data_IF_681902717435
#
_entry.id   IF_681902717435
#
_cell.length_a   1.000
_cell.length_b   1.000
_cell.length_c   1.000
_cell.angle_alpha   90.00
_cell.angle_beta   90.00
_cell.angle_gamma   90.00
#
_symmetry.space_group_name_H-M   'P 1'
#
loop_
_entity.id
_entity.type
_entity.pdbx_description
1 polymer ?
#
# COMPACT_ATOMS: atom_id res chain seq x y z
N UNK A 1 -2.26 24.38 10.60
CA UNK A 1 -2.20 22.83 11.72
C UNK A 1 -2.74 22.85 12.94
N UNK A 2 -3.87 22.55 13.35
CA UNK A 2 -4.18 22.80 14.47
C UNK A 2 -4.10 21.10 15.13
N UNK A 3 -3.10 21.15 16.29
CA UNK A 3 -3.14 19.77 16.93
C UNK A 3 -4.04 19.17 18.01
N UNK A 4 -4.36 17.90 17.60
CA UNK A 4 -5.12 17.22 18.56
C UNK A 4 -4.85 17.26 19.94
N UNK A 5 -3.57 16.79 19.80
CA UNK A 5 -3.00 16.72 21.74
C UNK A 5 -1.54 17.32 21.21
N UNK A 6 -0.98 17.42 22.49
CA UNK A 6 0.64 18.39 22.15
C UNK A 6 1.36 17.49 23.39
N UNK A 7 2.19 16.93 23.56
CA UNK A 7 3.05 16.18 24.11
C UNK A 7 4.40 16.53 24.64
N UNK A 8 5.17 17.07 25.56
CA UNK A 8 6.51 17.38 25.82
C UNK A 8 7.07 15.90 26.65
N UNK A 9 8.35 15.96 26.03
CA UNK A 9 9.10 15.09 26.87
C UNK A 9 10.53 15.71 27.41
N UNK A 10 10.78 15.69 28.91
CA UNK A 10 12.39 16.07 29.19
C UNK A 10 13.06 15.15 29.11
N UNK A 11 14.62 15.52 28.24
CA UNK A 11 15.75 14.77 28.72
C UNK A 11 16.58 14.94 30.07
N UNK A 12 17.04 14.21 30.38
CA UNK A 12 17.88 14.57 31.78
C UNK A 12 19.27 15.17 32.34
N UNK A 13 19.74 15.38 30.66
CA UNK A 13 21.05 16.37 30.73
C UNK A 13 20.86 17.83 30.67
N UNK A 14 21.99 18.20 31.33
CA UNK A 14 21.54 19.51 31.48
C UNK A 14 22.31 20.42 30.49
N UNK A 15 21.60 21.28 30.14
CA UNK A 15 21.98 22.39 28.54
C UNK A 15 21.42 23.46 29.17
N UNK A 16 22.16 24.63 28.30
CA UNK A 16 21.75 26.15 28.90
C UNK A 16 19.98 26.47 28.41
N UNK A 17 19.40 25.71 27.25
CA UNK A 17 18.52 25.79 26.57
C UNK A 17 17.63 24.51 27.45
N UNK A 18 16.55 24.53 27.35
CA UNK A 18 14.88 23.48 27.65
C UNK A 18 15.72 22.10 27.12
N UNK A 19 16.29 20.83 27.59
CA UNK A 19 16.19 19.81 27.28
C UNK A 19 15.36 19.32 27.25
N UNK A 20 14.12 19.74 25.78
CA UNK A 20 12.55 18.52 25.55
C UNK A 20 12.54 18.49 24.07
N UNK A 21 11.94 17.83 24.17
CA UNK A 21 10.96 17.44 22.90
C UNK A 21 9.54 18.22 23.03
N UNK A 22 9.12 18.39 22.36
CA UNK A 22 7.47 19.04 21.54
C UNK A 22 7.22 17.59 20.94
N UNK A 23 6.24 16.88 20.77
CA UNK A 23 5.55 16.39 19.77
C UNK A 23 4.20 16.99 19.98
N UNK A 24 3.95 16.80 18.58
CA UNK A 24 2.46 17.07 17.80
C UNK A 24 1.41 15.88 17.38
N UNK A 25 0.34 15.53 18.02
CA UNK A 25 -0.02 14.86 17.22
C UNK A 25 -1.36 15.50 16.63
N UNK A 26 -1.74 15.31 15.33
CA UNK A 26 -2.84 15.48 14.89
C UNK A 26 -3.72 14.42 14.02
N UNK A 27 -5.09 14.08 14.62
CA UNK A 27 -5.75 12.98 14.24
C UNK A 27 -6.42 13.93 13.02
N UNK A 28 -6.15 13.39 12.05
CA UNK A 28 -6.82 13.36 10.69
C UNK A 28 -7.81 12.08 11.04
N UNK A 29 -9.22 12.47 10.63
CA UNK A 29 -10.40 11.25 10.64
C UNK A 29 -10.31 12.10 8.95
N UNK A 30 -9.40 11.25 8.24
CA UNK A 30 -9.46 10.98 6.82
C UNK A 30 -10.56 10.08 6.80
N UNK A 31 -11.42 10.12 6.05
CA UNK A 31 -12.30 8.44 5.45
C UNK A 31 -11.69 7.56 4.85
N UNK A 32 -11.74 6.08 5.47
CA UNK A 32 -11.11 5.38 6.00
C UNK A 32 -10.52 4.86 4.50
N UNK A 33 -9.04 5.26 4.31
CA UNK A 33 -7.82 5.19 3.17
C UNK A 33 -8.06 3.47 2.97
N UNK A 34 -9.50 3.41 1.61
CA UNK A 34 -9.82 2.25 1.51
C UNK A 34 -8.94 1.69 0.22
N UNK A 35 -7.90 0.73 0.69
CA UNK A 35 -7.24 0.21 -0.94
C UNK A 35 -8.24 -0.67 -1.13
N UNK A 36 -8.42 -1.41 -2.32
CA UNK A 36 -9.13 -2.36 -2.98
C UNK A 36 -7.59 -3.15 -3.53
N UNK A 37 -8.06 -4.90 -3.41
CA UNK A 37 -7.05 -6.15 -3.84
C UNK A 37 -7.98 -6.49 -4.85
N UNK A 38 -7.99 -6.07 -6.33
CA UNK A 38 -7.97 -6.93 -7.27
C UNK A 38 -6.95 -8.11 -7.43
N UNK A 39 -7.40 -9.78 -7.63
CA UNK A 39 -6.50 -11.07 -7.72
C UNK A 39 -7.12 -11.89 -8.55
N UNK A 40 -6.22 -12.09 -9.95
CA UNK A 40 -6.79 -12.79 -11.18
C UNK A 40 -5.90 -13.84 -10.77
N UNK A 41 -6.13 -15.06 -10.88
CA UNK A 41 -5.09 -16.87 -11.06
C UNK A 41 -5.30 -16.77 -12.92
N UNK A 42 -4.08 -17.08 -13.25
CA UNK A 42 -3.34 -16.73 -14.25
C UNK A 42 -2.97 -18.42 -14.67
N UNK A 43 -3.41 -18.92 -15.44
CA UNK A 43 -2.82 -20.43 -15.65
C UNK A 43 -2.66 -20.66 -17.27
N UNK A 44 -3.27 -19.74 -18.32
CA UNK A 44 -3.03 -20.08 -19.52
C UNK A 44 -2.44 -18.85 -20.13
N UNK A 45 -1.72 -18.35 -19.71
CA UNK A 45 -0.84 -17.05 -19.88
C UNK A 45 1.09 -17.27 -20.00
N UNK A 46 1.65 -17.14 -20.64
CA UNK A 46 3.24 -17.02 -20.60
C UNK A 46 3.98 -15.92 -19.73
N UNK A 47 5.06 -16.31 -18.92
CA UNK A 47 5.67 -15.24 -18.03
C UNK A 47 6.38 -14.04 -18.96
N UNK A 48 6.22 -14.03 -20.32
CA UNK A 48 6.59 -12.74 -20.99
C UNK A 48 4.87 -11.75 -21.22
N UNK A 49 4.17 -12.75 -21.43
CA UNK A 49 2.29 -12.21 -21.47
C UNK A 49 2.01 -11.43 -20.28
N UNK A 50 2.33 -11.91 -19.57
CA UNK A 50 2.02 -11.68 -17.69
C UNK A 50 2.94 -10.23 -17.18
N UNK A 51 4.97 -10.56 -17.50
CA UNK A 51 5.25 -8.87 -17.78
C UNK A 51 4.69 -7.79 -18.39
N UNK A 52 4.31 -8.44 -19.70
CA UNK A 52 3.55 -7.52 -20.52
C UNK A 52 2.41 -6.79 -19.58
N UNK A 53 1.59 -7.42 -18.89
CA UNK A 53 0.87 -7.00 -18.10
C UNK A 53 0.75 -6.63 -17.66
N UNK A 54 1.88 -6.18 -16.31
CA UNK A 54 2.20 -5.89 -15.52
C UNK A 54 3.24 -4.53 -16.08
N UNK A 55 3.49 -4.45 -17.14
CA UNK A 55 4.03 -2.79 -17.51
C UNK A 55 2.57 -2.08 -17.80
N UNK A 56 1.58 -2.85 -18.21
CA UNK A 56 0.63 -2.07 -18.20
C UNK A 56 -0.10 -1.62 -17.22
N UNK A 57 -0.56 -2.40 -16.52
CA UNK A 57 -1.25 -2.24 -15.28
C UNK A 57 -0.45 -0.95 -14.21
N UNK A 58 0.96 -0.94 -14.24
CA UNK A 58 1.90 0.06 -13.81
C UNK A 58 1.44 1.45 -14.62
N UNK A 59 0.92 1.60 -15.76
CA UNK A 59 1.18 2.72 -16.42
C UNK A 59 -0.51 2.93 -15.68
N UNK A 60 -1.37 2.84 -15.36
CA UNK A 60 -2.59 2.97 -15.14
C UNK A 60 -2.59 3.64 -13.21
N UNK A 61 -3.75 3.72 -12.82
CA UNK A 61 -3.70 4.19 -11.80
C UNK A 61 -3.58 3.60 -10.43
N UNK A 62 -2.98 2.00 -10.78
CA UNK A 62 -2.90 1.26 -9.76
C UNK A 62 -1.61 1.69 -9.05
N UNK A 63 -1.85 1.25 -7.21
CA UNK A 63 -0.84 1.80 -6.57
C UNK A 63 0.47 0.41 -6.63
N UNK A 64 -0.07 -0.69 -6.20
CA UNK A 64 0.92 -1.84 -6.69
C UNK A 64 0.74 -2.98 -7.62
N UNK A 65 1.79 -3.56 -8.08
CA UNK A 65 1.50 -4.81 -9.14
C UNK A 65 2.21 -6.08 -8.79
N UNK A 66 1.68 -7.11 -8.21
CA UNK A 66 2.41 -7.80 -7.94
C UNK A 66 2.23 -9.76 -8.60
N UNK A 67 3.00 -10.53 -8.70
CA UNK A 67 2.72 -11.84 -8.63
C UNK A 67 3.07 -12.81 -8.01
N UNK A 68 2.03 -13.94 -7.59
CA UNK A 68 2.23 -14.97 -6.71
C UNK A 68 2.64 -16.36 -7.21
N UNK A 69 3.07 -17.23 -7.18
CA UNK A 69 3.17 -18.89 -7.65
C UNK A 69 2.08 -19.16 -6.94
N UNK A 70 1.21 -20.09 -8.06
CA UNK A 70 0.45 -20.59 -7.16
C UNK A 70 -0.11 -21.95 -7.94
N UNK A 71 -0.69 -23.13 -6.70
CA UNK A 71 -1.15 -24.10 -7.41
C UNK A 71 -2.59 -24.69 -7.69
N UNK A 72 -2.98 -24.65 -9.10
CA UNK A 72 -4.60 -25.06 -9.39
C UNK A 72 -4.78 -25.83 -9.63
N UNK A 73 -6.39 -26.36 -9.76
CA UNK A 73 -6.59 -27.27 -9.86
C UNK A 73 -6.20 -28.40 -10.63
N UNK A 74 -6.63 -29.29 -10.79
CA UNK A 74 -5.80 -30.48 -12.26
C UNK A 74 -4.20 -30.54 -11.75
N UNK A 75 -3.69 -30.15 -10.85
CA UNK A 75 -2.67 -29.68 -10.57
C UNK A 75 -1.43 -28.96 -11.57
N UNK A 76 -2.09 -28.14 -12.06
CA UNK A 76 -1.17 -27.22 -12.63
C UNK A 76 -0.66 -25.69 -12.10
N UNK A 77 0.67 -25.91 -12.42
CA UNK A 77 1.10 -24.45 -11.98
C UNK A 77 0.55 -23.29 -12.41
N UNK A 78 0.30 -22.01 -11.52
CA UNK A 78 -0.49 -21.10 -12.11
C UNK A 78 0.47 -19.62 -11.76
N UNK A 79 -0.25 -18.73 -12.09
CA UNK A 79 0.22 -17.37 -11.23
C UNK A 79 -0.72 -16.53 -10.88
N UNK A 80 -0.84 -16.43 -9.56
CA UNK A 80 -1.66 -15.07 -8.86
C UNK A 80 -1.43 -13.56 -9.43
N UNK A 81 -1.81 -13.05 -10.53
CA UNK A 81 -1.69 -11.46 -10.42
C UNK A 81 -2.50 -10.90 -9.54
N UNK A 82 -1.50 -9.61 -8.51
CA UNK A 82 -2.56 -9.09 -7.69
C UNK A 82 -2.20 -7.60 -7.91
N UNK A 83 -3.41 -6.75 -7.62
CA UNK A 83 -3.23 -5.12 -8.47
C UNK A 83 -4.00 -4.79 -7.22
N UNK A 84 -3.25 -3.57 -6.55
CA UNK A 84 -3.54 -2.57 -5.43
C UNK A 84 -3.96 -1.45 -5.90
N UNK A 85 -5.71 -0.96 -5.61
CA UNK A 85 -5.78 0.50 -6.53
C UNK A 85 -6.48 1.06 -5.88
N UNK A 86 -7.26 2.82 -5.37
CA UNK A 86 -7.90 3.23 -5.10
C UNK A 86 -9.26 2.93 -5.17
N UNK A 87 -10.36 2.83 -4.53
CA UNK A 87 -11.36 2.36 -4.85
C UNK A 87 -12.37 3.54 -6.59
N UNK A 88 -11.61 4.81 -6.30
CA UNK A 88 -12.03 5.98 -7.34
C UNK A 88 -11.51 5.29 -8.87
N UNK A 89 -10.76 4.83 -8.50
CA UNK A 89 -9.93 4.33 -10.17
C UNK A 89 -10.51 3.06 -10.67
N UNK A 90 -11.35 2.34 -10.11
CA UNK A 90 -12.49 0.90 -10.39
C UNK A 90 -13.62 1.63 -11.42
N UNK A 91 -13.09 1.21 -12.62
CA UNK A 91 -14.36 1.43 -13.19
C UNK A 91 -15.38 0.34 -13.75
N UNK A 92 -16.41 0.10 -13.50
CA UNK A 92 -17.44 -1.16 -12.92
C UNK A 92 -18.53 -0.80 -14.34
#
# INVERSE_FOLDING_TARGET
MTPTIVSYGFGTKQFERPNCIRAFVEMINDSEDSIIELSCNLDDMTPEEIGFCIEQLLLSPALEVFTTPIMMKKQRPGTMLTVLCKIEDIEI
#
